data_IF_730178730209
#
_entry.id   IF_730178730209
#
_cell.length_a   1.000
_cell.length_b   1.000
_cell.length_c   1.000
_cell.angle_alpha   90.00
_cell.angle_beta   90.00
_cell.angle_gamma   90.00
#
_symmetry.space_group_name_H-M   'P 1'
#
loop_
_entity.id
_entity.type
_entity.pdbx_description
1 polymer ?
#
# COMPACT_ATOMS: atom_id res chain seq x y z
N UNK A 1 34.48 -1.87 -2.76
CA UNK A 1 33.49 -1.18 -3.43
C UNK A 1 32.21 -2.13 -3.33
N UNK A 2 31.28 -1.56 -2.24
CA UNK A 2 29.96 -2.85 -2.50
C UNK A 2 28.81 -2.37 -3.28
N UNK A 3 28.72 -3.26 -3.82
CA UNK A 3 27.54 -3.23 -5.17
C UNK A 3 26.54 -3.35 -4.30
N UNK A 4 26.08 -2.01 -4.31
CA UNK A 4 24.47 -1.99 -3.72
C UNK A 4 23.57 -2.74 -5.03
N UNK A 5 22.69 -3.82 -5.50
CA UNK A 5 22.04 -4.25 -5.80
C UNK A 5 20.55 -3.40 -6.20
N UNK A 6 20.98 -2.71 -7.15
CA UNK A 6 19.77 -2.04 -7.98
C UNK A 6 18.48 -2.60 -8.09
N UNK A 7 17.18 -2.28 -7.52
CA UNK A 7 16.02 -2.81 -7.75
C UNK A 7 15.40 -2.86 -9.23
N UNK A 8 15.76 -3.99 -9.86
CA UNK A 8 16.03 -4.04 -11.25
C UNK A 8 14.77 -3.90 -11.86
N UNK A 9 13.38 -4.03 -10.95
CA UNK A 9 12.18 -4.02 -11.52
C UNK A 9 11.16 -3.76 -10.71
N UNK A 10 10.27 -2.46 -10.68
CA UNK A 10 9.47 -1.68 -9.38
C UNK A 10 8.01 -2.26 -10.43
N UNK A 11 7.10 -3.47 -8.91
CA UNK A 11 6.42 -3.56 -9.80
C UNK A 11 5.05 -2.48 -8.33
N UNK A 12 3.86 -2.07 -8.69
CA UNK A 12 3.35 -1.36 -8.10
C UNK A 12 2.52 -2.40 -7.67
N UNK A 13 2.19 -2.85 -6.29
CA UNK A 13 0.72 -3.67 -5.54
C UNK A 13 0.21 -2.72 -4.82
N UNK A 14 -1.21 -2.95 -4.12
CA UNK A 14 -2.07 -2.42 -4.02
C UNK A 14 -2.34 -3.69 -2.76
N UNK A 15 -2.50 -3.04 -1.39
CA UNK A 15 -2.78 -4.10 -0.71
C UNK A 15 -3.38 -3.67 0.78
N UNK A 16 -3.66 -4.23 2.23
CA UNK A 16 -4.48 -4.13 3.45
C UNK A 16 -2.85 -4.45 4.13
N UNK A 17 -2.73 -3.60 5.29
CA UNK A 17 -1.75 -4.03 6.38
C UNK A 17 -2.92 -4.79 7.28
N UNK A 18 -2.79 -6.13 7.65
CA UNK A 18 -3.34 -7.29 8.40
C UNK A 18 -2.25 -6.75 9.56
N UNK A 19 -1.11 -6.82 9.89
CA UNK A 19 -0.81 -6.64 11.24
C UNK A 19 0.78 -6.06 10.86
N UNK A 20 1.12 -5.31 12.30
CA UNK A 20 2.33 -4.74 12.60
C UNK A 20 3.33 -5.92 12.97
N UNK A 21 4.38 -6.29 12.92
CA UNK A 21 5.09 -7.36 13.00
C UNK A 21 6.15 -6.51 13.75
N UNK A 22 6.75 -5.30 13.10
CA UNK A 22 7.60 -4.66 14.20
C UNK A 22 7.47 -3.02 14.18
N UNK A 23 7.69 -2.30 14.28
CA UNK A 23 8.38 -1.05 14.28
C UNK A 23 9.21 -0.53 12.42
N UNK A 24 9.60 -1.86 11.86
CA UNK A 24 10.18 -1.25 10.53
C UNK A 24 9.16 -2.13 9.75
N UNK A 25 8.60 -3.39 9.90
CA UNK A 25 8.06 -4.27 9.30
C UNK A 25 6.61 -4.47 9.41
N UNK A 26 5.48 -4.56 8.29
CA UNK A 26 4.38 -4.85 8.29
C UNK A 26 3.55 -5.91 7.56
N UNK A 27 2.67 -6.53 8.29
CA UNK A 27 2.39 -8.11 7.46
C UNK A 27 1.15 -7.16 6.88
N UNK A 28 1.35 -7.39 5.15
CA UNK A 28 0.41 -6.81 3.79
C UNK A 28 -0.16 -8.41 3.37
N UNK A 29 -1.55 -8.13 3.26
CA UNK A 29 -2.72 -8.99 2.11
C UNK A 29 -2.48 -8.22 1.10
N UNK A 30 -2.32 -8.64 -0.18
CA UNK A 30 -2.33 -7.98 -1.09
C UNK A 30 -3.58 -8.32 -1.68
N UNK A 31 -4.01 -7.28 -2.95
CA UNK A 31 -5.11 -7.01 -2.97
C UNK A 31 -4.69 -7.41 -5.08
N UNK A 32 -5.44 -8.03 -5.46
CA UNK A 32 -5.27 -8.30 -7.34
C UNK A 32 -6.65 -7.48 -7.66
N UNK A 33 -6.07 -6.92 -9.43
CA UNK A 33 -6.84 -6.10 -9.70
C UNK A 33 -7.87 -6.83 -10.56
N UNK A 34 -9.09 -6.67 -10.44
CA UNK A 34 -10.67 -7.64 -10.76
C UNK A 34 -10.46 -7.67 -12.13
N UNK A 35 -9.57 -6.82 -12.89
CA UNK A 35 -9.70 -7.02 -14.66
C UNK A 35 -8.42 -5.75 -15.48
N UNK A 36 -8.11 -6.07 -16.40
CA UNK A 36 -7.38 -5.07 -16.84
C UNK A 36 -8.02 -3.37 -16.56
N UNK A 37 -9.37 -3.19 -16.81
CA UNK A 37 -9.66 -1.92 -17.05
C UNK A 37 -10.18 -1.92 -15.84
N UNK A 38 -10.50 -3.08 -15.08
CA UNK A 38 -11.33 -2.35 -13.78
C UNK A 38 -10.75 -1.06 -12.67
N UNK A 39 -11.21 -0.55 -11.73
CA UNK A 39 -10.92 0.20 -10.92
C UNK A 39 -11.03 -0.32 -9.60
N UNK A 40 -11.54 -1.68 -9.84
CA UNK A 40 -11.82 -2.52 -8.02
C UNK A 40 -10.59 -3.57 -7.88
N UNK A 41 -10.20 -3.39 -6.71
CA UNK A 41 -9.28 -4.24 -6.31
C UNK A 41 -10.08 -5.53 -5.28
N UNK A 42 -9.86 -6.82 -5.07
CA UNK A 42 -10.75 -8.04 -4.54
C UNK A 42 -9.00 -8.60 -4.08
N UNK A 43 -9.84 -9.22 -3.03
CA UNK A 43 -8.90 -10.21 -2.69
C UNK A 43 -8.85 -11.49 -3.44
N UNK A 44 -7.55 -12.22 -3.28
CA UNK A 44 -7.20 -13.38 -4.48
C UNK A 44 -8.28 -14.36 -3.70
N UNK A 45 -8.10 -15.56 -4.17
CA UNK A 45 -8.94 -16.65 -3.37
C UNK A 45 -8.08 -17.37 -2.65
N UNK A 46 -7.19 -17.65 -2.83
CA UNK A 46 -6.04 -17.57 -1.79
C UNK A 46 -5.25 -16.80 -1.52
N UNK A 47 -5.50 -16.24 0.43
CA UNK A 47 -4.75 -15.32 0.83
C UNK A 47 -3.31 -15.02 0.07
N UNK A 48 -2.87 -13.76 -0.78
CA UNK A 48 -1.58 -13.39 -0.75
C UNK A 48 -0.84 -12.54 0.34
N UNK A 49 -0.46 -13.01 1.51
CA UNK A 49 0.22 -12.00 2.53
C UNK A 49 1.54 -12.54 2.93
N UNK A 50 2.46 -11.65 3.03
CA UNK A 50 4.09 -11.40 3.05
C UNK A 50 4.16 -10.13 3.77
N UNK A 51 5.08 -10.10 4.57
CA UNK A 51 5.86 -9.23 5.32
C UNK A 51 6.72 -7.73 4.00
N UNK A 52 6.65 -6.83 4.37
CA UNK A 52 7.13 -5.53 3.51
C UNK A 52 7.76 -4.37 4.66
N UNK A 53 8.76 -4.01 4.26
CA UNK A 53 9.41 -3.03 5.28
C UNK A 53 8.78 -1.51 4.64
N UNK A 54 8.47 -1.27 5.99
CA UNK A 54 7.54 0.73 6.06
C UNK A 54 8.13 1.18 5.09
N UNK A 55 9.70 1.51 4.82
CA UNK A 55 10.29 2.21 3.84
C UNK A 55 10.03 2.12 2.01
N UNK A 56 9.10 0.94 2.04
CA UNK A 56 8.53 0.40 0.89
C UNK A 56 7.32 0.30 0.42
N UNK A 57 6.34 0.94 1.72
CA UNK A 57 5.35 0.88 1.76
C UNK A 57 4.43 2.65 1.87
N UNK A 58 3.86 2.96 0.87
CA UNK A 58 3.05 4.15 0.46
C UNK A 58 1.76 4.37 1.16
N UNK A 59 1.89 4.32 2.44
CA UNK A 59 0.34 4.93 3.07
C UNK A 59 -0.56 5.80 2.50
N UNK A 60 -1.64 5.55 1.91
CA UNK A 60 -2.42 6.50 1.88
C UNK A 60 -3.34 6.90 3.43
N UNK A 61 -3.68 8.25 3.74
CA UNK A 61 -4.40 8.77 4.79
C UNK A 61 -5.96 8.58 4.73
N UNK A 62 -6.46 8.16 5.75
CA UNK A 62 -8.30 7.79 5.60
C UNK A 62 -8.76 9.12 4.94
N UNK A 63 -9.72 9.01 4.22
CA UNK A 63 -10.51 10.28 3.80
C UNK A 63 -11.02 10.81 5.29
N UNK A 64 -10.88 12.12 5.21
CA UNK A 64 -11.19 12.90 6.57
C UNK A 64 -12.26 12.91 7.07
N UNK A 65 -13.15 12.71 8.15
CA UNK A 65 -14.34 12.20 8.62
C UNK A 65 -15.33 13.66 8.37
N UNK A 66 -14.15 15.06 8.39
CA UNK A 66 -14.86 16.40 7.94
C UNK A 66 -14.41 16.87 6.50
N UNK A 67 -15.62 16.96 5.55
CA UNK A 67 -14.81 17.90 4.32
C UNK A 67 -14.50 18.82 4.83
N UNK A 68 -12.98 19.56 4.63
CA UNK A 68 -12.46 20.69 4.94
C UNK A 68 -12.67 21.72 4.10
N UNK A 69 -13.61 22.78 4.74
CA UNK A 69 -13.70 23.93 3.81
C UNK A 69 -12.96 24.85 3.95
N UNK A 70 -11.89 25.62 2.83
CA UNK A 70 -11.08 26.62 3.31
C UNK A 70 -12.23 27.58 3.60
N UNK A 71 -11.94 28.47 4.76
CA UNK A 71 -12.23 29.54 5.56
C UNK A 71 -12.05 30.70 4.61
N UNK A 72 -12.42 31.24 3.81
CA UNK A 72 -12.01 32.53 3.00
C UNK A 72 -11.87 33.89 4.13
N UNK A 73 -11.42 34.46 4.44
CA UNK A 73 -10.93 35.03 5.21
C UNK A 73 -11.58 36.93 4.00
N UNK A 74 -12.27 37.18 4.91
CA UNK A 74 -12.42 38.45 3.30
C UNK A 74 -11.45 39.61 3.58
#
# INVERSE_FOLDING_TARGET
MVKVSRKEKISHSVGKIEKKISSSECEINFLIKRGLHSNQFIYPENGDISVVDNEDIVKRLPKPAMLGGTLRTA
#
